data_IF_661703863760
#
_entry.id   IF_661703863760
#
_cell.length_a   1.000
_cell.length_b   1.000
_cell.length_c   1.000
_cell.angle_alpha   90.00
_cell.angle_beta   90.00
_cell.angle_gamma   90.00
#
_symmetry.space_group_name_H-M   'P 1'
#
loop_
_entity.id
_entity.type
_entity.pdbx_description
1 polymer ?
#
# COMPACT_ATOMS: atom_id res chain seq x y z
N UNK A 1 27.08 10.41 -2.04
CA UNK A 1 25.91 10.61 -2.13
C UNK A 1 25.61 12.06 -2.20
N UNK A 2 24.13 11.69 -3.25
CA UNK A 2 23.63 13.61 -3.61
C UNK A 2 22.77 14.31 -2.42
N UNK A 3 22.94 15.54 -2.32
CA UNK A 3 22.73 16.35 -1.92
C UNK A 3 21.04 15.71 -1.44
N UNK A 4 20.33 15.25 -2.36
CA UNK A 4 19.37 15.03 -2.12
C UNK A 4 18.90 14.22 -1.75
N UNK A 5 19.66 12.75 -1.76
CA UNK A 5 19.64 11.35 -0.76
C UNK A 5 19.79 11.69 0.57
N UNK A 6 20.85 12.90 0.85
CA UNK A 6 20.75 13.72 2.23
C UNK A 6 19.57 13.82 2.85
N UNK A 7 19.01 14.65 1.65
CA UNK A 7 17.47 15.47 2.63
C UNK A 7 16.78 14.65 2.36
N UNK A 8 16.17 14.01 1.78
CA UNK A 8 15.24 12.33 1.38
C UNK A 8 15.33 11.49 2.72
N UNK A 9 16.69 11.53 3.43
CA UNK A 9 17.34 10.24 4.19
C UNK A 9 16.59 11.45 5.36
N UNK A 10 17.22 12.30 5.63
CA UNK A 10 16.91 13.40 7.17
C UNK A 10 15.24 13.48 6.90
N UNK A 11 14.50 13.53 6.25
CA UNK A 11 13.35 13.67 6.25
C UNK A 11 12.44 12.26 6.74
N UNK A 12 13.34 11.01 6.40
CA UNK A 12 12.50 9.99 6.79
C UNK A 12 12.76 9.89 8.47
N UNK A 13 14.39 10.21 8.63
CA UNK A 13 14.51 10.03 10.41
C UNK A 13 13.72 11.10 10.77
N UNK A 14 13.30 12.71 10.45
CA UNK A 14 12.33 13.34 11.04
C UNK A 14 11.07 12.75 10.87
N UNK A 15 10.28 11.69 9.94
CA UNK A 15 8.89 11.25 10.49
C UNK A 15 9.10 10.25 11.42
N UNK A 16 10.18 9.37 11.17
CA UNK A 16 10.37 7.92 11.99
C UNK A 16 10.77 8.48 13.71
N UNK A 17 11.96 9.27 13.72
CA UNK A 17 12.69 9.06 14.93
C UNK A 17 11.92 9.88 16.16
N UNK A 18 10.94 10.43 15.96
CA UNK A 18 10.03 10.74 17.02
C UNK A 18 9.07 9.94 17.66
N UNK A 19 8.71 9.08 17.34
CA UNK A 19 7.99 7.55 17.49
C UNK A 19 9.03 6.54 17.99
N UNK A 20 10.08 6.81 17.98
CA UNK A 20 11.16 6.22 18.37
C UNK A 20 11.81 6.19 19.47
N UNK A 21 11.72 8.11 20.08
CA UNK A 21 12.49 8.63 21.10
C UNK A 21 10.94 8.79 21.94
N UNK A 22 9.69 8.83 21.94
CA UNK A 22 8.95 9.21 22.43
C UNK A 22 8.06 8.16 22.57
N UNK A 23 7.71 7.93 24.16
CA UNK A 23 6.93 6.54 24.24
C UNK A 23 5.18 6.98 24.27
N UNK A 24 5.16 8.46 24.85
CA UNK A 24 4.06 9.23 24.88
C UNK A 24 3.12 9.56 23.30
N UNK A 25 4.25 9.93 22.64
CA UNK A 25 4.03 9.96 21.26
C UNK A 25 3.25 9.18 20.39
N UNK A 26 4.36 7.88 20.50
CA UNK A 26 4.04 6.71 20.22
C UNK A 26 2.67 6.27 20.74
N UNK A 27 2.36 6.23 21.88
CA UNK A 27 1.09 6.02 22.78
C UNK A 27 -0.66 6.67 22.28
N UNK A 28 -0.04 8.15 22.18
CA UNK A 28 -0.98 8.88 21.37
C UNK A 28 -1.45 8.85 19.78
N UNK A 29 0.01 8.47 18.84
CA UNK A 29 -0.49 7.46 17.79
C UNK A 29 -0.81 6.04 17.48
N UNK A 30 -0.83 5.96 18.64
CA UNK A 30 -1.75 4.10 18.39
C UNK A 30 -3.39 4.40 19.44
N UNK A 31 -3.30 5.11 20.11
CA UNK A 31 -4.51 5.61 20.32
C UNK A 31 -5.47 6.78 19.31
N UNK A 32 -4.91 7.59 18.21
CA UNK A 32 -5.42 8.21 17.64
C UNK A 32 -5.63 7.35 16.35
N UNK A 33 -4.65 6.08 16.20
CA UNK A 33 -5.08 5.64 15.20
C UNK A 33 -6.30 4.29 15.14
N UNK A 34 -6.10 4.30 16.38
CA UNK A 34 -7.55 2.96 16.94
C UNK A 34 -8.53 3.75 16.44
N UNK A 35 -8.68 5.13 17.32
CA UNK A 35 -9.93 5.94 17.11
C UNK A 35 -10.40 6.72 15.39
N UNK A 36 -9.42 7.01 15.04
CA UNK A 36 -9.40 7.30 13.81
C UNK A 36 -8.90 6.92 12.84
N UNK A 37 -9.08 5.80 12.38
CA UNK A 37 -8.49 4.74 11.80
C UNK A 37 -8.55 4.79 10.19
N UNK A 38 -9.65 5.70 9.89
CA UNK A 38 -9.66 5.83 8.45
C UNK A 38 -8.61 7.17 8.06
N UNK A 39 -8.15 8.43 9.16
CA UNK A 39 -7.73 9.72 9.06
C UNK A 39 -6.04 8.99 8.90
N UNK A 40 -6.44 8.10 9.98
CA UNK A 40 -4.48 7.57 10.30
C UNK A 40 -4.11 6.87 8.78
N UNK A 41 -5.23 6.12 8.16
CA UNK A 41 -5.12 5.36 6.74
C UNK A 41 -4.56 6.12 5.61
N UNK A 42 -5.49 7.31 5.45
CA UNK A 42 -5.15 8.12 5.01
C UNK A 42 -3.72 9.27 4.90
N UNK A 43 -3.22 9.57 6.23
CA UNK A 43 -1.90 9.76 6.76
C UNK A 43 -0.89 9.39 6.41
N UNK A 44 -1.26 8.14 6.70
CA UNK A 44 -0.07 7.00 6.34
C UNK A 44 0.43 6.69 4.84
N UNK A 45 -1.00 6.73 4.21
CA UNK A 45 -0.71 5.99 2.66
C UNK A 45 -0.15 6.89 1.80
N UNK A 46 -0.42 8.65 1.94
CA UNK A 46 -0.36 9.43 1.46
C UNK A 46 1.30 10.03 1.74
N UNK A 47 1.65 9.88 2.60
CA UNK A 47 2.97 10.46 2.92
C UNK A 47 4.44 9.24 2.46
N UNK A 48 3.66 8.10 2.83
CA UNK A 48 4.46 6.82 2.75
C UNK A 48 4.67 6.23 1.33
N UNK A 49 3.39 6.17 1.13
CA UNK A 49 3.18 5.67 -0.51
C UNK A 49 4.39 6.79 -1.39
N UNK A 50 4.11 7.80 -1.10
CA UNK A 50 4.23 8.56 -2.01
C UNK A 50 6.02 9.53 -2.01
N UNK A 51 6.27 8.63 -1.06
CA UNK A 51 8.15 8.61 -0.45
C UNK A 51 8.65 7.47 -0.98
N UNK A 52 7.67 6.22 -0.93
CA UNK A 52 8.25 5.17 -1.93
C UNK A 52 8.37 4.99 -3.09
N UNK A 53 7.18 6.21 -3.99
CA UNK A 53 7.16 6.36 -5.22
C UNK A 53 8.62 7.30 -5.54
N UNK A 54 8.94 8.40 -5.03
CA UNK A 54 9.84 8.93 -5.16
C UNK A 54 10.81 8.45 -5.03
N UNK A 55 11.07 7.09 -4.28
CA UNK A 55 12.18 6.64 -3.83
C UNK A 55 12.71 5.68 -5.23
N UNK A 56 11.32 4.84 -5.61
CA UNK A 56 11.19 4.25 -7.05
C UNK A 56 11.60 5.07 -7.89
N UNK A 57 11.43 6.90 -7.96
CA UNK A 57 11.80 7.61 -9.47
C UNK A 57 13.14 7.50 -9.16
N UNK A 58 13.54 7.68 -8.10
CA UNK A 58 14.83 7.98 -7.71
C UNK A 58 15.98 6.88 -8.18
N UNK A 59 15.34 6.25 -8.04
CA UNK A 59 16.79 4.24 -8.63
C UNK A 59 16.53 4.23 -10.12
N UNK A 60 15.21 4.51 -10.52
CA UNK A 60 15.31 4.63 -11.69
C UNK A 60 15.43 5.73 -12.36
N UNK A 61 15.28 6.83 -12.76
CA UNK A 61 15.52 8.07 -13.20
C UNK A 61 17.17 8.72 -12.68
N UNK A 62 17.66 8.64 -11.13
CA UNK A 62 18.60 9.28 -10.86
C UNK A 62 18.20 10.56 -10.09
N UNK A 63 16.59 11.04 -9.83
CA UNK A 63 16.42 11.89 -10.08
C UNK A 63 14.63 11.95 -8.50
N UNK A 64 14.51 12.38 -7.73
CA UNK A 64 13.49 11.95 -7.02
C UNK A 64 12.19 12.35 -7.35
N UNK A 65 11.78 13.28 -8.42
CA UNK A 65 10.87 13.75 -9.21
C UNK A 65 11.31 13.77 -10.51
N UNK A 66 9.99 13.87 -11.81
CA UNK A 66 9.86 14.38 -12.84
C UNK A 66 8.91 15.27 -12.94
N UNK A 67 9.22 16.14 -13.91
CA UNK A 67 7.66 17.59 -13.77
C UNK A 67 6.66 17.10 -13.86
N UNK A 68 6.02 16.18 -14.33
CA UNK A 68 4.83 15.49 -14.46
C UNK A 68 4.89 14.42 -12.95
N UNK A 69 5.59 14.40 -12.25
CA UNK A 69 5.23 13.75 -11.22
C UNK A 69 4.15 14.38 -10.00
N UNK A 70 4.04 15.97 -9.53
CA UNK A 70 3.03 15.87 -9.35
C UNK A 70 2.88 15.17 -7.84
N UNK A 71 4.21 15.50 -6.36
CA UNK A 71 3.96 15.08 -5.20
C UNK A 71 2.58 15.06 -4.83
N UNK A 72 2.27 16.62 -4.53
CA UNK A 72 1.03 16.92 -3.66
C UNK A 72 -0.57 16.08 -4.07
N UNK A 73 -0.54 15.86 -5.23
CA UNK A 73 -1.93 15.51 -6.17
C UNK A 73 -1.26 13.82 -5.68
N UNK A 74 -0.39 13.73 -5.94
CA UNK A 74 -0.34 11.89 -5.44
C UNK A 74 -0.46 11.38 -4.14
N UNK A 75 -0.11 12.56 -2.90
CA UNK A 75 -0.42 12.16 -1.82
C UNK A 75 -1.70 12.18 -1.48
N UNK A 76 -2.45 12.52 -1.92
CA UNK A 76 -3.97 13.34 -1.66
C UNK A 76 -4.54 11.85 -2.17
N UNK A 77 -4.14 11.22 -3.79
CA UNK A 77 -4.94 10.37 -4.24
C UNK A 77 -4.46 9.38 -3.27
N UNK A 78 -3.04 9.23 -2.66
CA UNK A 78 -2.55 7.78 -2.10
C UNK A 78 -3.54 8.37 -0.54
N UNK A 79 -3.93 9.16 0.04
CA UNK A 79 -4.35 8.99 0.86
C UNK A 79 -5.85 8.37 0.99
N UNK A 80 -6.44 8.68 -0.13
CA UNK A 80 -7.85 8.05 -0.49
C UNK A 80 -7.55 6.92 -0.77
N UNK A 81 -6.74 6.22 -1.37
CA UNK A 81 -6.37 4.98 -2.03
C UNK A 81 -6.27 4.28 -0.54
N UNK A 82 -5.91 4.27 0.53
CA UNK A 82 -4.87 4.35 1.76
C UNK A 82 -6.24 3.89 2.38
N UNK A 83 -7.30 4.71 2.59
CA UNK A 83 -8.62 4.67 3.07
C UNK A 83 -9.64 3.35 2.71
N UNK A 84 -9.45 3.31 1.25
CA UNK A 84 -10.19 2.15 0.64
C UNK A 84 -9.30 0.88 0.77
N UNK A 85 -7.92 0.82 1.15
CA UNK A 85 -7.28 -0.14 1.16
C UNK A 85 -7.44 -0.48 2.95
N UNK A 86 -7.29 0.42 3.69
CA UNK A 86 -7.70 -0.63 5.19
C UNK A 86 -9.13 -0.54 5.58
N UNK A 87 -9.64 -0.08 4.54
CA UNK A 87 -11.57 -0.92 4.73
C UNK A 87 -11.68 -2.07 4.21
N UNK A 88 -10.88 -2.29 2.92
CA UNK A 88 -10.65 -3.65 2.37
C UNK A 88 -9.97 -4.59 3.62
N UNK A 89 -8.63 -4.36 4.08
CA UNK A 89 -7.93 -5.22 4.56
C UNK A 89 -9.12 -5.89 6.28
N UNK A 90 -10.11 -5.11 6.84
CA UNK A 90 -11.09 -4.96 7.40
C UNK A 90 -11.92 -5.88 7.32
N UNK A 91 -12.63 -5.67 6.17
CA UNK A 91 -13.42 -5.87 5.22
C UNK A 91 -12.61 -7.52 5.48
N UNK A 92 -11.97 -8.00 4.44
CA UNK A 92 -11.56 -9.40 4.09
C UNK A 92 -11.47 -10.22 5.82
N UNK A 93 -10.51 -9.54 6.41
CA UNK A 93 -10.15 -10.16 7.68
C UNK A 93 -10.88 -10.06 8.28
N UNK A 94 -12.73 -10.00 8.21
CA UNK A 94 -13.51 -9.93 9.37
C UNK A 94 -14.01 -11.45 8.38
N UNK A 95 -14.09 -11.02 7.31
CA UNK A 95 -15.64 -11.75 6.21
C UNK A 95 -14.70 -13.14 6.10
N UNK A 96 -13.39 -13.55 5.99
CA UNK A 96 -12.75 -14.53 5.17
C UNK A 96 -13.45 -15.75 6.38
N UNK A 97 -13.01 -15.61 7.85
CA UNK A 97 -12.79 -16.26 8.50
C UNK A 97 -13.96 -16.75 9.19
N UNK A 98 -15.30 -16.18 8.66
CA UNK A 98 -16.83 -16.52 8.60
C UNK A 98 -17.18 -17.50 7.69
N UNK A 99 -16.39 -17.28 6.85
CA UNK A 99 -16.45 -17.87 5.61
C UNK A 99 -16.34 -19.73 5.48
N UNK A 100 -14.57 -19.40 6.21
CA UNK A 100 -13.80 -20.71 6.57
C UNK A 100 -14.22 -21.48 8.12
N UNK A 101 -15.06 -20.85 8.49
CA UNK A 101 -16.18 -21.53 9.82
C UNK A 101 -16.78 -22.27 9.06
N UNK A 102 -17.98 -21.89 7.77
CA UNK A 102 -19.33 -21.90 7.34
C UNK A 102 -19.06 -23.04 6.56
N UNK A 103 -17.22 -23.52 6.44
CA UNK A 103 -16.95 -24.48 5.48
C UNK A 103 -16.33 -25.92 6.69
N UNK A 104 -16.54 -25.52 7.70
CA UNK A 104 -16.10 -26.76 9.31
C UNK A 104 -14.97 -26.30 9.41
N UNK A 105 -13.98 -25.06 8.94
CA UNK A 105 -12.49 -25.10 9.56
C UNK A 105 -12.54 -23.96 10.64
N UNK A 106 -13.65 -24.29 11.68
CA UNK A 106 -13.65 -23.86 12.86
C UNK A 106 -12.46 -24.05 13.77
N UNK A 107 -11.42 -24.97 13.74
CA UNK A 107 -10.43 -24.78 14.37
C UNK A 107 -9.29 -24.29 14.03
N UNK A 108 -9.35 -23.94 12.88
CA UNK A 108 -8.07 -23.04 12.12
C UNK A 108 -8.64 -21.51 12.89
N UNK A 109 -9.69 -21.02 12.14
CA UNK A 109 -10.34 -19.42 12.63
C UNK A 109 -10.08 -19.51 14.40
N UNK A 110 -10.12 -20.21 15.17
CA UNK A 110 -9.60 -20.13 16.87
C UNK A 110 -8.33 -20.02 16.74
N UNK A 111 -7.50 -20.84 16.26
CA UNK A 111 -5.99 -20.50 15.91
C UNK A 111 -5.52 -19.59 15.78
N UNK A 112 -6.67 -18.75 14.62
CA UNK A 112 -5.71 -17.52 13.66
C UNK A 112 -6.00 -16.25 15.44
N UNK A 113 -6.78 -16.55 16.16
CA UNK A 113 -7.35 -15.55 17.23
C UNK A 113 -6.39 -15.66 18.04
N UNK A 114 -5.26 -16.65 19.09
CA UNK A 114 -4.43 -17.16 19.44
C UNK A 114 -3.63 -16.14 19.31
N UNK A 115 -2.65 -16.11 20.16
CA UNK A 115 -0.99 -15.40 20.29
C UNK A 115 0.05 -16.37 19.55
N UNK A 116 1.29 -15.43 19.13
CA UNK A 116 2.05 -16.56 18.41
C UNK A 116 1.48 -16.99 16.93
N UNK A 117 2.55 -17.88 16.58
CA UNK A 117 2.67 -18.47 15.38
C UNK A 117 1.99 -19.90 15.61
N UNK A 118 0.89 -20.13 14.19
CA UNK A 118 0.57 -21.55 14.40
C UNK A 118 0.15 -21.84 13.28
N UNK A 119 -0.25 -23.39 12.53
CA UNK A 119 -0.65 -23.52 11.23
C UNK A 119 -2.15 -22.80 11.06
N UNK A 120 -3.27 -22.51 11.61
CA UNK A 120 -4.29 -22.30 11.74
C UNK A 120 -4.67 -20.93 11.25
N UNK A 121 -3.58 -20.33 11.87
CA UNK A 121 -3.36 -19.10 11.65
C UNK A 121 -2.36 -18.55 10.84
N UNK A 122 -1.25 -19.09 10.14
CA UNK A 122 -1.09 -19.21 8.92
C UNK A 122 -2.02 -19.34 7.56
N UNK A 123 -2.68 -20.34 7.44
CA UNK A 123 -3.69 -20.64 6.55
C UNK A 123 -4.90 -19.84 6.88
N UNK A 124 -5.35 -19.24 7.49
CA UNK A 124 -6.35 -18.47 7.55
C UNK A 124 -5.71 -16.80 7.12
N UNK A 125 -4.45 -16.51 7.97
CA UNK A 125 -3.73 -15.53 7.40
C UNK A 125 -3.89 -15.32 5.74
N UNK A 126 -3.35 -16.63 5.27
CA UNK A 126 -3.04 -16.54 3.34
C UNK A 126 -4.47 -16.39 2.55
N UNK A 127 -5.11 -17.68 3.40
CA UNK A 127 -6.60 -17.48 2.92
C UNK A 127 -7.23 -15.56 2.69
N UNK A 128 -7.18 -14.96 3.45
CA UNK A 128 -7.41 -13.17 3.99
C UNK A 128 -6.54 -12.70 2.79
N UNK A 129 -5.19 -13.19 2.50
CA UNK A 129 -4.34 -12.56 2.00
C UNK A 129 -4.52 -12.71 0.34
N UNK A 130 -5.03 -14.15 0.01
CA UNK A 130 -4.98 -14.54 -1.14
C UNK A 130 -6.38 -13.92 -1.98
N UNK A 131 -7.21 -13.81 -0.89
CA UNK A 131 -8.94 -13.45 -1.45
C UNK A 131 -8.83 -12.19 -1.64
N UNK A 132 -8.65 -10.88 -0.91
CA UNK A 132 -8.59 -9.67 -0.72
C UNK A 132 -7.50 -8.94 -2.08
N UNK A 133 -6.50 -9.82 -2.52
CA UNK A 133 -5.36 -9.47 -3.71
C UNK A 133 -5.61 -9.71 -4.99
N UNK A 134 -6.87 -10.88 -4.60
CA UNK A 134 -7.51 -11.61 -5.61
C UNK A 134 -8.77 -10.78 -6.61
N UNK A 135 -9.32 -9.80 -5.40
CA UNK A 135 -10.64 -9.31 -5.76
C UNK A 135 -9.82 -8.03 -5.45
N UNK A 136 -9.52 -7.12 -4.19
CA UNK A 136 -9.52 -5.88 -4.45
C UNK A 136 -8.45 -5.21 -5.44
N UNK A 137 -7.14 -6.10 -4.98
CA UNK A 137 -6.42 -5.54 -5.74
C UNK A 137 -6.22 -5.03 -6.89
N UNK A 138 -6.70 -6.02 -7.85
CA UNK A 138 -6.75 -5.54 -9.80
C UNK A 138 -7.47 -4.21 -9.87
N UNK A 139 -8.34 -3.99 -9.17
CA UNK A 139 -9.33 -2.83 -8.83
C UNK A 139 -8.83 -1.81 -8.71
N UNK A 140 -7.97 -1.88 -7.76
CA UNK A 140 -7.31 -1.04 -7.02
C UNK A 140 -6.06 -0.39 -7.77
N UNK A 141 -5.46 -1.46 -8.30
CA UNK A 141 -3.84 -1.08 -8.59
C UNK A 141 -4.30 -0.09 -10.17
N UNK A 142 -5.59 -0.67 -10.68
CA UNK A 142 -6.34 -0.08 -12.25
C UNK A 142 -6.42 1.09 -12.27
N UNK A 143 -7.15 1.67 -10.64
CA UNK A 143 -7.79 3.06 -10.20
C UNK A 143 -6.21 3.75 -10.59
N UNK A 144 -5.35 3.47 -9.24
CA UNK A 144 -4.30 4.02 -8.96
C UNK A 144 -3.51 4.33 -10.13
N UNK A 145 -3.37 3.54 -11.49
CA UNK A 145 -2.67 3.83 -12.99
C UNK A 145 -3.23 4.38 -13.40
N UNK A 146 -4.81 5.03 -13.34
CA UNK A 146 -5.28 5.67 -13.93
C UNK A 146 -5.71 7.13 -13.61
N UNK A 147 -5.68 7.36 -12.06
CA UNK A 147 -5.29 8.61 -10.92
C UNK A 147 -4.01 9.20 -11.77
N UNK A 148 -2.42 7.96 -11.64
CA UNK A 148 -1.46 8.48 -11.74
C UNK A 148 -1.56 9.18 -13.51
N UNK A 149 -1.70 8.47 -14.46
CA UNK A 149 -1.85 9.18 -15.71
C UNK A 149 -2.95 10.37 -15.76
N UNK A 150 -3.34 10.41 -14.95
CA UNK A 150 -4.02 11.51 -14.98
C UNK A 150 -3.54 12.71 -14.12
N UNK A 151 -2.73 12.69 -12.95
CA UNK A 151 -2.10 13.73 -12.70
C UNK A 151 -0.88 14.43 -13.68
N UNK A 152 -0.09 13.03 -14.36
CA UNK A 152 0.62 13.06 -15.46
C UNK A 152 0.49 14.05 -16.03
N UNK A 153 -0.64 13.97 -17.17
CA UNK A 153 -1.31 14.86 -17.92
C UNK A 153 -1.68 16.26 -17.87
N UNK A 154 -1.69 16.59 -16.16
CA UNK A 154 -2.16 17.85 -15.83
C UNK A 154 -1.05 18.47 -15.59
N UNK A 155 0.46 17.86 -15.46
CA UNK A 155 1.98 18.27 -15.38
C UNK A 155 2.09 17.98 -13.84
N UNK A 156 1.41 17.31 -13.36
CA UNK A 156 1.58 17.12 -11.74
C UNK A 156 0.95 18.26 -11.23
N UNK A 157 -0.17 19.17 -11.67
CA UNK A 157 -0.75 20.17 -10.99
C UNK A 157 -1.68 19.67 -9.87
N UNK A 158 -2.25 19.97 -8.93
CA UNK A 158 -3.01 20.31 -8.17
C UNK A 158 -4.67 20.47 -8.30
N UNK A 159 -4.53 21.08 -9.19
CA UNK A 159 -5.79 21.19 -10.56
C UNK A 159 -6.29 19.51 -10.99
N UNK A 160 -5.40 18.90 -11.31
CA UNK A 160 -5.88 17.20 -11.28
C UNK A 160 -6.94 16.71 -9.95
N UNK A 161 -6.78 17.04 -9.35
CA UNK A 161 -7.69 16.46 -8.09
C UNK A 161 -9.13 17.17 -8.50
N UNK A 162 -9.30 18.53 -8.48
CA UNK A 162 -10.92 18.95 -8.89
C UNK A 162 -11.11 18.63 -10.48
N UNK A 163 -9.93 18.47 -11.28
CA UNK A 163 -10.49 18.41 -12.75
C UNK A 163 -11.12 16.84 -13.13
N UNK A 164 -12.37 16.75 -14.28
CA UNK A 164 -13.01 15.49 -14.23
C UNK A 164 -12.22 14.56 -15.00
N UNK A 165 -11.80 12.91 -14.12
CA UNK A 165 -10.99 12.14 -14.58
C UNK A 165 -11.94 11.53 -16.02
N UNK A 166 -11.66 11.43 -17.05
CA UNK A 166 -11.72 10.69 -18.40
C UNK A 166 -11.40 9.39 -18.27
N UNK A 167 -12.18 8.84 -17.52
CA UNK A 167 -12.23 7.46 -17.43
C UNK A 167 -12.09 6.30 -18.28
N UNK A 168 -12.95 6.73 -19.26
CA UNK A 168 -13.45 5.82 -20.64
C UNK A 168 -11.78 5.84 -21.43
N UNK A 169 -11.17 6.81 -21.72
CA UNK A 169 -10.11 7.25 -22.57
C UNK A 169 -8.86 6.39 -21.68
N UNK A 170 -8.86 6.48 -20.59
CA UNK A 170 -7.55 6.17 -19.29
C UNK A 170 -7.37 4.65 -19.84
N UNK A 171 -8.97 3.95 -19.40
CA UNK A 171 -9.09 2.42 -19.08
C UNK A 171 -8.97 2.24 -20.43
N UNK A 172 -9.28 2.63 -21.70
CA UNK A 172 -8.98 2.14 -22.61
C UNK A 172 -7.47 2.30 -23.43
N UNK A 173 -6.91 3.39 -23.45
CA UNK A 173 -5.37 3.42 -23.15
C UNK A 173 -4.36 2.82 -22.46
N UNK A 174 -4.68 2.22 -21.15
CA UNK A 174 -3.84 1.64 -20.81
C UNK A 174 -3.20 0.98 -21.06
N UNK A 175 -1.92 0.42 -20.88
CA UNK A 175 -1.37 -0.86 -21.51
C UNK A 175 -1.60 -2.14 -20.64
N UNK A 176 -2.30 -3.02 -20.96
CA UNK A 176 -3.24 -4.05 -20.66
C UNK A 176 -2.46 -5.42 -20.39
N UNK A 177 -1.69 -5.02 -21.60
CA UNK A 177 -0.47 -6.45 -21.39
C UNK A 177 0.43 -6.26 -20.32
N UNK A 178 0.97 -5.15 -19.74
CA UNK A 178 2.23 -4.92 -18.62
C UNK A 178 1.42 -5.02 -17.57
N UNK A 179 -0.40 -4.50 -17.76
CA UNK A 179 -1.33 -4.46 -16.21
C UNK A 179 -1.48 -6.13 -15.94
N UNK A 180 -2.03 -7.23 -17.40
CA UNK A 180 -2.06 -8.04 -16.94
C UNK A 180 -1.09 -9.07 -16.74
N UNK A 181 0.29 -9.36 -17.60
CA UNK A 181 1.44 -10.32 -17.43
C UNK A 181 2.62 -9.84 -16.70
N UNK A 182 2.71 -8.70 -15.91
CA UNK A 182 3.35 -8.09 -14.95
C UNK A 182 2.72 -8.50 -13.54
N UNK A 183 1.86 -7.33 -13.39
CA UNK A 183 1.03 -6.85 -12.27
C UNK A 183 -0.06 -7.66 -11.65
N UNK A 184 -0.92 -8.00 -12.49
CA UNK A 184 -1.74 -9.22 -12.17
C UNK A 184 -0.79 -11.02 -12.11
N UNK A 185 -0.63 -10.90 -13.03
CA UNK A 185 0.48 -12.56 -13.01
C UNK A 185 1.09 -12.37 -12.08
N UNK A 186 1.94 -11.92 -12.15
CA UNK A 186 3.28 -11.60 -11.04
C UNK A 186 3.52 -11.02 -9.89
N UNK A 187 3.38 -9.57 -9.67
CA UNK A 187 2.89 -8.82 -8.53
C UNK A 187 2.32 -9.28 -7.77
N UNK A 188 0.83 -9.92 -7.99
CA UNK A 188 0.19 -9.89 -7.21
C UNK A 188 0.26 -11.16 -6.54
N UNK A 189 0.50 -12.02 -7.01
CA UNK A 189 0.79 -13.43 -6.59
C UNK A 189 2.12 -13.59 -5.96
N UNK A 190 3.36 -13.08 -6.08
CA UNK A 190 4.86 -13.34 -6.00
C UNK A 190 4.83 -12.45 -4.90
N UNK A 191 4.27 -11.38 -4.70
CA UNK A 191 4.54 -10.35 -3.63
C UNK A 191 3.40 -9.88 -3.04
N UNK A 192 2.54 -9.57 -2.86
CA UNK A 192 1.27 -9.42 -2.41
C UNK A 192 0.59 -10.27 -1.82
N UNK A 193 0.19 -11.73 -2.50
CA UNK A 193 -0.05 -12.88 -1.55
C UNK A 193 0.97 -12.97 -0.70
N UNK A 194 2.61 -13.27 -0.12
CA UNK A 194 3.15 -13.76 0.62
C UNK A 194 3.25 -12.69 1.58
N UNK A 195 3.74 -11.38 0.88
CA UNK A 195 3.58 -10.15 2.32
C UNK A 195 1.92 -9.38 2.77
N UNK A 196 1.05 -9.93 2.42
CA UNK A 196 -0.12 -9.64 2.97
C UNK A 196 -0.48 -10.88 4.09
N UNK A 197 0.13 -11.91 3.71
CA UNK A 197 -0.28 -13.25 4.33
C UNK A 197 0.31 -12.89 5.62
N UNK A 198 2.17 -12.45 5.57
CA UNK A 198 2.81 -12.29 6.97
C UNK A 198 2.16 -10.87 7.60
N UNK A 199 1.39 -9.71 6.64
CA UNK A 199 0.71 -8.97 7.56
C UNK A 199 -0.56 -9.50 8.08
N UNK A 200 -1.42 -9.91 7.85
CA UNK A 200 -2.41 -10.76 8.60
C UNK A 200 -1.98 -11.63 9.79
N UNK A 201 -0.60 -11.88 9.50
CA UNK A 201 -0.12 -12.85 10.84
C UNK A 201 0.29 -11.93 11.89
N UNK A 202 0.23 -10.73 11.63
CA UNK A 202 1.06 -9.55 13.02
C UNK A 202 -0.87 -9.04 13.60
N UNK A 203 -0.44 -8.65 14.74
CA UNK A 203 -1.12 -8.08 15.21
C UNK A 203 -2.71 -6.89 14.70
N UNK A 204 -3.70 -6.96 14.92
CA UNK A 204 -4.18 -5.84 13.95
C UNK A 204 -4.14 -4.68 13.64
N UNK A 205 -3.25 -3.88 15.33
CA UNK A 205 -3.13 -2.50 14.85
C UNK A 205 -2.04 -1.89 14.50
N UNK A 206 -0.81 -3.05 13.84
CA UNK A 206 0.01 -2.51 13.23
C UNK A 206 0.26 -2.93 11.53
N UNK A 207 -0.87 -4.05 10.91
CA UNK A 207 -1.12 -4.08 9.73
C UNK A 207 -1.14 -3.13 8.91
N UNK A 208 -2.04 -2.08 9.33
CA UNK A 208 -2.27 -1.20 8.20
C UNK A 208 -0.46 -0.04 7.62
N UNK A 209 0.36 -0.29 9.28
CA UNK A 209 1.07 0.91 8.68
C UNK A 209 2.59 -0.47 8.17
N UNK A 210 2.70 -1.58 8.40
CA UNK A 210 3.04 -2.28 7.81
C UNK A 210 2.89 -3.03 6.72
N UNK A 211 1.45 -2.54 5.82
CA UNK A 211 1.41 -2.82 4.44
C UNK A 211 1.16 -1.17 3.63
N UNK A 212 1.69 -0.43 4.54
CA UNK A 212 2.10 1.37 3.96
C UNK A 212 3.24 0.63 3.77
N UNK A 213 4.25 0.75 4.57
CA UNK A 213 5.81 -0.21 4.12
C UNK A 213 6.48 -0.88 2.95
N UNK A 214 5.45 -1.76 3.10
CA UNK A 214 5.19 -2.84 1.56
C UNK A 214 4.88 -2.09 0.44
N UNK A 215 4.48 -1.06 0.44
CA UNK A 215 4.46 -0.30 -0.52
C UNK A 215 5.71 0.00 -1.59
N UNK A 216 6.68 0.58 -0.69
CA UNK A 216 7.77 1.59 -0.34
C UNK A 216 8.76 0.30 -0.69
N UNK A 217 8.72 -0.70 0.19
CA UNK A 217 10.00 -2.09 -0.23
C UNK A 217 9.29 -2.62 -1.91
N UNK A 218 8.02 -3.12 -2.51
CA UNK A 218 8.16 -2.75 -4.02
C UNK A 218 8.44 -2.16 -4.38
N UNK A 219 8.64 -0.88 -4.18
CA UNK A 219 8.85 0.54 -4.95
C UNK A 219 10.45 0.02 -5.15
N UNK A 220 11.06 -0.20 -4.10
CA UNK A 220 12.30 -0.37 -4.32
C UNK A 220 13.08 -1.74 -5.42
N UNK A 221 11.88 -2.82 -5.31
CA UNK A 221 11.99 -4.21 -5.69
C UNK A 221 12.73 -4.06 -7.30
N UNK A 222 10.73 -2.99 -7.65
CA UNK A 222 11.06 -2.95 -9.10
C UNK A 222 11.85 -2.01 -9.53
N UNK A 223 12.22 -0.66 -9.60
CA UNK A 223 13.26 -0.07 -9.58
C UNK A 223 14.45 -0.60 -9.46
N UNK A 224 15.08 -1.22 -8.80
CA UNK A 224 16.37 -2.23 -9.08
C UNK A 224 16.52 -3.45 -10.17
N UNK A 225 15.14 -3.98 -10.55
CA UNK A 225 14.62 -4.97 -11.36
C UNK A 225 14.67 -4.44 -13.01
N UNK A 226 14.39 -3.16 -12.77
CA UNK A 226 14.87 -2.23 -14.09
C UNK A 226 16.20 -2.12 -14.26
N UNK A 227 16.75 -1.50 -13.69
CA UNK A 227 18.25 -1.62 -13.83
C UNK A 227 19.30 -2.50 -14.41
N UNK A 228 18.83 -3.77 -13.83
CA UNK A 228 19.08 -5.34 -14.51
C UNK A 228 19.10 -5.47 -16.30
N UNK A 229 18.21 -4.74 -17.07
CA UNK A 229 17.88 -4.71 -18.21
C UNK A 229 18.77 -3.40 -19.20
#
# INVERSE_FOLDING_TARGET
MKRSDLFFALTMLAIFMPFVVSNDLYAWYTDFNHDHAMVMAFLKFGILATLGEMLGCRIATGNYTTPSFGVAPRMVVWGVLGMAISMAMTVFASGIPVFIASMGGGELVAEFATEGISFGKFVVALSISVMMNTFFAPVFMTFHKITDAHIAEHGGSLKALITPIPMRRHMTTLNWDRQWNFIFKKTIPLFWYPAHTITFMLPANVRVLFAALLGVALGVILAIGAKKK
#
